data_IF_719319152722
#
_entry.id   IF_719319152722
#
_cell.length_a   1.000
_cell.length_b   1.000
_cell.length_c   1.000
_cell.angle_alpha   90.00
_cell.angle_beta   90.00
_cell.angle_gamma   90.00
#
_symmetry.space_group_name_H-M   'P 1'
#
loop_
_entity.id
_entity.type
_entity.pdbx_description
1 polymer ?
#
# COMPACT_ATOMS: atom_id res chain seq x y z
N UNK A 1 -25.56 -21.74 34.20
CA UNK A 1 -24.78 -21.99 32.97
C UNK A 1 -24.06 -20.56 32.65
N UNK A 2 -22.70 -20.44 32.98
CA UNK A 2 -21.81 -19.26 33.06
C UNK A 2 -21.34 -19.24 31.38
N UNK A 3 -21.24 -18.15 31.24
CA UNK A 3 -21.21 -17.65 29.85
C UNK A 3 -19.35 -17.45 30.06
N UNK A 4 -18.85 -18.79 29.23
CA UNK A 4 -16.87 -18.08 29.31
C UNK A 4 -17.08 -16.79 28.33
N UNK A 5 -16.45 -15.97 29.20
CA UNK A 5 -15.84 -14.81 28.16
C UNK A 5 -14.74 -15.18 27.11
N UNK A 6 -15.18 -14.81 25.95
CA UNK A 6 -14.27 -14.71 24.80
C UNK A 6 -12.50 -14.28 25.17
N UNK A 7 -11.78 -15.05 24.97
CA UNK A 7 -10.38 -15.14 25.20
C UNK A 7 -9.82 -14.19 23.59
N UNK A 8 -9.72 -12.86 23.33
CA UNK A 8 -8.88 -12.00 22.70
C UNK A 8 -7.74 -12.56 22.96
N UNK A 9 -7.06 -13.18 22.49
CA UNK A 9 -5.59 -13.36 22.34
C UNK A 9 -4.99 -12.45 22.62
N UNK A 10 -4.05 -11.48 23.23
CA UNK A 10 -3.27 -11.06 22.96
C UNK A 10 -1.81 -11.25 22.54
N UNK A 11 -2.09 -11.57 20.92
CA UNK A 11 -1.10 -12.10 20.13
C UNK A 11 0.47 -11.38 20.51
N UNK A 12 1.06 -12.09 21.28
CA UNK A 12 2.28 -11.34 21.42
C UNK A 12 2.89 -11.31 20.15
N UNK A 13 3.93 -10.86 19.89
CA UNK A 13 4.77 -9.94 18.81
C UNK A 13 5.31 -11.75 18.05
N UNK A 14 4.28 -11.76 16.79
CA UNK A 14 4.79 -13.20 16.47
C UNK A 14 6.00 -13.27 15.67
N UNK A 15 6.98 -13.91 15.90
CA UNK A 15 8.45 -13.58 15.35
C UNK A 15 8.40 -14.28 13.74
N UNK A 16 8.56 -13.22 12.74
CA UNK A 16 8.14 -13.56 11.20
C UNK A 16 9.64 -14.70 10.62
N UNK A 17 9.43 -15.12 9.80
CA UNK A 17 10.16 -15.68 9.43
C UNK A 17 10.73 -14.71 8.36
N UNK A 18 12.38 -15.17 8.15
CA UNK A 18 13.04 -14.20 7.04
C UNK A 18 12.10 -13.58 6.16
N UNK A 19 11.77 -14.34 5.00
CA UNK A 19 10.77 -13.89 3.84
C UNK A 19 9.46 -12.78 4.44
N UNK A 20 9.08 -13.33 5.53
CA UNK A 20 7.50 -12.09 5.79
C UNK A 20 8.33 -10.95 6.26
N UNK A 21 9.66 -11.14 7.29
CA UNK A 21 10.05 -10.26 7.86
C UNK A 21 10.32 -9.07 7.08
N UNK A 22 10.90 -9.56 5.73
CA UNK A 22 11.70 -8.50 4.82
C UNK A 22 10.57 -8.15 3.77
N UNK A 23 9.12 -8.68 3.67
CA UNK A 23 8.11 -7.78 3.40
C UNK A 23 7.06 -6.28 3.95
N UNK A 24 7.81 -7.15 5.82
CA UNK A 24 7.26 -5.78 6.29
C UNK A 24 8.26 -4.75 6.67
N UNK A 25 10.16 -5.17 6.58
CA UNK A 25 10.75 -4.04 6.90
C UNK A 25 10.97 -3.01 4.98
N UNK A 26 10.27 -3.73 4.57
CA UNK A 26 10.07 -2.46 2.87
C UNK A 26 8.98 -1.86 3.34
N UNK A 27 8.03 -1.91 4.08
CA UNK A 27 6.79 -0.85 4.52
C UNK A 27 7.66 0.51 5.12
N UNK A 28 9.49 0.42 5.88
CA UNK A 28 9.42 1.74 6.32
C UNK A 28 9.90 2.61 5.33
N UNK A 29 10.55 2.62 4.36
CA UNK A 29 10.43 3.53 3.48
C UNK A 29 9.17 3.76 2.85
N UNK A 30 8.50 2.75 2.77
CA UNK A 30 7.47 3.48 1.55
C UNK A 30 6.52 3.80 2.56
N UNK A 31 6.70 4.03 3.92
CA UNK A 31 5.79 5.04 5.05
C UNK A 31 6.02 6.56 4.76
N UNK A 32 7.44 6.78 4.82
CA UNK A 32 8.62 7.58 4.88
C UNK A 32 7.61 7.93 3.54
N UNK A 33 8.20 7.87 2.32
CA UNK A 33 7.85 8.24 1.09
C UNK A 33 6.15 8.86 1.10
N UNK A 34 5.07 7.73 1.42
CA UNK A 34 3.92 7.74 1.27
C UNK A 34 3.52 9.45 1.72
N UNK A 35 3.92 9.23 3.38
CA UNK A 35 4.02 10.52 4.00
C UNK A 35 4.25 11.88 3.56
N UNK A 36 5.31 11.70 2.34
CA UNK A 36 5.91 12.91 1.86
C UNK A 36 4.92 13.61 1.14
N UNK A 37 4.39 12.32 0.42
CA UNK A 37 2.80 12.53 -0.82
C UNK A 37 2.24 13.18 -0.52
N UNK A 38 1.53 12.71 0.69
CA UNK A 38 0.52 12.84 1.10
C UNK A 38 0.65 14.90 2.17
N UNK A 39 1.35 14.71 2.57
CA UNK A 39 2.04 16.18 2.95
C UNK A 39 1.72 17.40 1.78
N UNK A 40 2.76 16.66 1.00
CA UNK A 40 2.52 17.90 -0.34
C UNK A 40 1.61 18.13 -1.13
N UNK A 41 0.76 16.98 -1.08
CA UNK A 41 -0.57 16.81 -2.00
C UNK A 41 -1.85 17.70 -1.06
N UNK A 42 -1.39 17.80 0.40
CA UNK A 42 -2.16 18.37 0.90
C UNK A 42 -1.80 19.80 1.35
N UNK A 43 -1.06 20.60 0.61
CA UNK A 43 -0.63 21.07 0.73
C UNK A 43 -1.24 22.37 -0.65
N UNK A 44 -1.56 21.27 -1.85
CA UNK A 44 -2.15 22.48 -2.77
C UNK A 44 -3.75 22.43 -3.00
N UNK A 45 -4.06 24.02 -3.05
CA UNK A 45 -4.67 24.59 -2.96
C UNK A 45 -5.08 25.31 -1.39
N UNK A 46 -4.21 24.89 -0.92
CA UNK A 46 -4.14 25.76 0.59
C UNK A 46 -4.11 27.04 0.15
N UNK A 47 -2.94 28.01 -0.58
CA UNK A 47 -2.92 29.15 -0.39
C UNK A 47 -3.99 29.74 -1.39
N UNK A 48 -4.53 30.64 -1.01
CA UNK A 48 -5.54 31.55 -2.09
C UNK A 48 -4.77 32.71 -2.89
N UNK A 49 -3.85 32.97 -2.36
CA UNK A 49 -2.85 33.60 -3.84
C UNK A 49 -2.47 33.21 -4.55
N UNK A 50 -2.43 31.78 -4.77
CA UNK A 50 -1.46 30.93 -6.01
C UNK A 50 -2.68 31.05 -7.07
N UNK A 51 -2.28 31.67 -7.74
CA UNK A 51 -3.16 31.43 -9.19
C UNK A 51 -2.94 30.32 -10.22
N UNK A 52 -1.49 29.76 -10.12
CA UNK A 52 -1.05 28.39 -11.04
C UNK A 52 -0.57 27.58 -10.23
N UNK A 53 -1.24 26.38 -9.91
CA UNK A 53 -0.79 24.94 -9.45
C UNK A 53 -0.03 24.07 -9.73
N UNK A 54 0.33 24.05 -11.54
CA UNK A 54 0.84 23.43 -12.25
C UNK A 54 2.40 22.70 -11.53
N UNK A 55 3.69 23.63 -11.21
CA UNK A 55 4.18 23.01 -10.85
C UNK A 55 4.34 22.39 -9.62
N UNK A 56 3.56 23.12 -9.12
CA UNK A 56 3.56 21.77 -7.78
C UNK A 56 2.92 20.26 -7.65
N UNK A 57 1.66 20.03 -8.85
CA UNK A 57 1.29 18.93 -9.33
C UNK A 57 2.83 17.67 -9.88
N UNK A 58 3.38 18.86 -10.79
CA UNK A 58 4.29 18.43 -11.68
C UNK A 58 5.67 18.16 -10.28
N UNK A 59 5.77 18.45 -9.62
CA UNK A 59 6.87 18.04 -8.07
C UNK A 59 5.94 17.00 -7.88
N UNK A 60 4.82 16.92 -7.50
CA UNK A 60 4.01 15.87 -6.59
C UNK A 60 3.97 14.25 -7.75
N UNK A 61 3.16 14.76 -8.74
CA UNK A 61 4.14 13.77 -9.74
C UNK A 61 5.31 12.74 -9.83
N UNK A 62 6.48 13.88 -9.95
CA UNK A 62 7.49 13.12 -9.91
C UNK A 62 8.03 12.29 -8.67
N UNK A 63 7.87 12.70 -7.46
CA UNK A 63 7.76 11.90 -6.28
C UNK A 63 6.73 10.57 -6.24
N UNK A 64 5.30 11.15 -6.72
CA UNK A 64 4.76 9.66 -6.71
C UNK A 64 5.29 8.52 -8.07
N UNK A 65 5.75 9.01 -8.70
CA UNK A 65 6.77 7.92 -10.13
C UNK A 65 8.21 7.65 -9.22
N UNK A 66 8.53 8.08 -8.48
CA UNK A 66 9.73 7.57 -7.38
C UNK A 66 9.25 7.12 -6.36
N UNK A 67 8.49 7.12 -6.07
CA UNK A 67 7.58 5.95 -5.14
C UNK A 67 6.96 4.94 -5.11
N UNK A 68 6.43 4.91 -6.62
CA UNK A 68 6.25 3.51 -7.70
C UNK A 68 7.62 2.70 -7.51
N UNK A 69 8.80 3.36 -8.03
CA UNK A 69 10.11 2.25 -7.89
C UNK A 69 10.11 1.43 -6.81
N UNK A 70 9.57 2.09 -5.96
CA UNK A 70 9.48 0.84 -4.59
C UNK A 70 8.23 0.15 -4.44
N UNK A 71 6.85 0.82 -4.24
CA UNK A 71 5.72 0.22 -4.18
C UNK A 71 5.85 -1.00 -5.51
N UNK A 72 5.86 -1.07 -6.18
CA UNK A 72 5.42 -2.01 -7.17
C UNK A 72 6.33 -3.21 -7.20
N UNK A 73 7.33 -3.04 -6.89
CA UNK A 73 8.67 -4.80 -6.40
C UNK A 73 7.41 -5.28 -5.45
N UNK A 74 7.44 -4.94 -4.09
CA UNK A 74 6.83 -5.05 -3.20
C UNK A 74 5.41 -5.43 -3.56
N UNK A 75 4.52 -4.81 -4.16
CA UNK A 75 3.25 -5.49 -4.61
C UNK A 75 3.02 -6.73 -5.41
N UNK A 76 4.55 -6.72 -6.05
CA UNK A 76 4.61 -7.59 -6.78
C UNK A 76 5.07 -9.02 -6.55
N UNK A 77 6.00 -9.17 -5.12
CA UNK A 77 6.31 -10.11 -3.54
C UNK A 77 4.85 -10.45 -3.34
N UNK A 78 3.95 -9.95 -2.92
CA UNK A 78 2.55 -10.32 -2.61
C UNK A 78 1.89 -10.82 -3.26
N UNK A 79 1.53 -10.13 -4.54
CA UNK A 79 0.53 -10.39 -5.64
C UNK A 79 0.74 -11.95 -6.58
N UNK A 80 2.13 -12.01 -6.93
CA UNK A 80 2.82 -13.05 -7.18
C UNK A 80 3.28 -14.03 -6.77
N UNK A 81 3.84 -13.71 -5.03
CA UNK A 81 3.82 -15.06 -4.61
C UNK A 81 3.17 -15.51 -3.15
N UNK A 82 3.03 -14.49 -2.19
CA UNK A 82 2.73 -14.15 -0.97
C UNK A 82 0.98 -14.98 -0.85
N UNK A 83 0.00 -14.21 -1.66
CA UNK A 83 -1.23 -14.22 -2.04
C UNK A 83 -1.54 -14.93 -2.42
N UNK A 84 -1.30 -15.83 -3.66
CA UNK A 84 -1.39 -17.28 -4.39
C UNK A 84 -0.98 -18.52 -3.55
N UNK A 85 -0.25 -18.32 -2.41
CA UNK A 85 0.22 -19.46 -1.77
C UNK A 85 -0.69 -19.03 -0.55
N UNK A 86 -1.04 -18.55 0.29
CA UNK A 86 -1.98 -18.06 1.11
C UNK A 86 -3.15 -18.77 0.90
N UNK A 87 -3.33 -18.10 -0.58
CA UNK A 87 -4.92 -18.61 -1.17
C UNK A 87 -5.26 -20.18 -1.01
N UNK A 88 -4.49 -20.86 -1.13
CA UNK A 88 -4.07 -22.24 -0.56
C UNK A 88 -4.64 -22.81 0.44
N UNK A 89 -4.78 -21.50 1.61
CA UNK A 89 -5.14 -22.23 2.83
C UNK A 89 -6.58 -21.26 3.23
N UNK A 90 -6.63 -20.29 2.82
CA UNK A 90 -7.87 -19.08 3.28
C UNK A 90 -8.76 -18.78 1.81
N UNK A 91 -8.68 -19.39 0.83
CA UNK A 91 -9.02 -19.10 -0.31
C UNK A 91 -9.01 -17.81 -0.91
N UNK A 92 -9.44 -17.49 -2.56
CA UNK A 92 -8.78 -16.36 -3.24
C UNK A 92 -10.23 -15.43 -3.34
N UNK A 93 -11.05 -16.21 -3.61
CA UNK A 93 -12.44 -15.29 -4.20
C UNK A 93 -13.15 -14.62 -2.71
N UNK A 94 -12.53 -14.78 -1.65
CA UNK A 94 -13.68 -14.17 -0.57
C UNK A 94 -12.58 -14.24 0.97
N UNK A 95 -12.78 -13.09 1.91
CA UNK A 95 -11.78 -13.29 2.44
C UNK A 95 -11.19 -12.54 2.92
N UNK A 96 -9.68 -12.79 3.60
CA UNK A 96 -8.30 -11.25 3.95
C UNK A 96 -7.85 -11.42 2.37
N UNK A 97 -7.39 -12.47 1.61
CA UNK A 97 -6.61 -12.03 0.38
C UNK A 97 -7.15 -11.72 -0.81
N UNK A 98 -9.55 -11.49 -0.98
CA UNK A 98 -9.62 -10.48 -1.67
C UNK A 98 -9.60 -9.05 -1.37
N UNK A 99 -9.63 -8.91 -0.44
CA UNK A 99 -9.80 -7.39 0.24
C UNK A 99 -8.38 -7.08 -0.08
N UNK A 100 -7.21 -7.59 -0.07
CA UNK A 100 -5.96 -6.92 -0.37
C UNK A 100 -5.59 -7.17 -1.29
N UNK A 101 -6.35 -7.44 -2.30
CA UNK A 101 -5.90 -7.68 -4.28
C UNK A 101 -6.62 -6.19 -4.39
N UNK A 102 -8.42 -6.21 -3.49
CA UNK A 102 -8.85 -4.98 -3.93
C UNK A 102 -8.35 -3.74 -3.65
N UNK A 103 -8.17 -3.63 -2.24
CA UNK A 103 -7.26 -2.41 -1.87
C UNK A 103 -5.88 -2.24 -2.79
N UNK A 104 -5.08 -3.05 -3.31
CA UNK A 104 -3.69 -2.74 -4.29
C UNK A 104 -4.90 -2.42 -5.37
N UNK A 105 -5.93 -3.04 -5.97
CA UNK A 105 -5.98 -2.06 -7.37
C UNK A 105 -7.38 -0.93 -6.93
N UNK A 106 -7.17 -0.78 -6.06
CA UNK A 106 -8.40 0.58 -5.33
C UNK A 106 -6.32 1.89 -5.53
N UNK A 107 -5.26 1.44 -4.65
CA UNK A 107 -4.36 2.38 -4.35
C UNK A 107 -3.62 2.56 -6.00
N UNK A 108 -3.40 1.13 -6.12
CA UNK A 108 -3.23 1.51 -8.13
C UNK A 108 -3.95 2.01 -9.44
N UNK A 109 -5.11 2.53 -8.69
CA UNK A 109 -6.45 3.06 -9.69
C UNK A 109 -6.35 5.04 -9.40
N UNK A 110 -6.10 4.93 -8.26
CA UNK A 110 -6.00 6.31 -7.90
C UNK A 110 -4.43 7.02 -8.21
N UNK A 111 -3.69 5.95 -7.43
CA UNK A 111 -2.11 6.32 -8.34
C UNK A 111 -2.01 6.99 -9.89
N UNK A 112 -3.05 5.98 -10.45
CA UNK A 112 -2.78 6.18 -12.33
C UNK A 112 -3.88 7.08 -12.81
N UNK A 113 -4.96 7.22 -12.24
CA UNK A 113 -5.42 8.31 -12.38
C UNK A 113 -5.02 9.40 -11.86
N UNK A 114 -4.33 10.22 -11.56
CA UNK A 114 -3.56 10.92 -10.83
C UNK A 114 -2.02 11.18 -11.86
N UNK A 115 -1.52 9.91 -12.57
CA UNK A 115 -0.40 10.13 -13.48
C UNK A 115 -0.93 10.34 -14.47
N UNK A 116 -2.32 10.15 -15.10
CA UNK A 116 -2.62 10.28 -16.39
C UNK A 116 -3.13 11.81 -16.33
N UNK A 117 -4.23 12.19 -15.92
CA UNK A 117 -4.09 13.18 -15.46
C UNK A 117 -3.66 14.36 -15.06
N UNK A 118 -2.09 14.46 -14.45
CA UNK A 118 -1.02 15.07 -14.80
C UNK A 118 -0.14 15.12 -16.00
N UNK A 119 0.02 14.02 -16.93
CA UNK A 119 0.79 13.84 -17.75
C UNK A 119 1.33 14.87 -18.53
N UNK A 120 0.12 15.39 -18.72
CA UNK A 120 -0.46 16.70 -19.93
C UNK A 120 -0.93 18.02 -19.69
N UNK A 121 -0.62 18.32 -18.36
CA UNK A 121 -0.86 19.35 -18.13
C UNK A 121 -0.62 20.69 -18.60
N UNK A 122 -1.37 21.56 -19.75
CA UNK A 122 -1.43 22.41 -20.63
C UNK A 122 -2.34 23.92 -19.98
N UNK A 123 -1.44 24.85 -20.17
CA UNK A 123 -1.89 26.46 -19.35
C UNK A 123 -1.83 26.35 -17.89
N UNK A 124 -2.31 27.25 -17.19
CA UNK A 124 -2.83 27.53 -15.65
C UNK A 124 -3.37 26.35 -15.44
N UNK A 125 -3.24 26.23 -14.00
CA UNK A 125 -4.15 24.77 -13.42
C UNK A 125 -4.31 25.69 -12.18
N UNK A 126 -5.96 25.89 -11.98
CA UNK A 126 -6.68 26.41 -10.88
C UNK A 126 -6.15 25.93 -9.28
N UNK A 127 -6.78 26.49 -8.35
CA UNK A 127 -6.95 26.23 -7.31
C UNK A 127 -7.80 25.07 -7.24
N UNK A 128 -9.04 24.71 -7.64
CA UNK A 128 -9.96 23.83 -7.55
C UNK A 128 -9.66 22.79 -8.36
N UNK A 129 -9.25 22.50 -9.85
CA UNK A 129 -8.75 21.31 -10.44
C UNK A 129 -7.42 20.94 -9.73
N UNK A 130 -6.47 21.63 -9.32
CA UNK A 130 -5.23 21.20 -8.51
C UNK A 130 -5.37 20.16 -7.03
N UNK A 131 -6.62 20.99 -6.75
CA UNK A 131 -7.46 20.16 -5.41
C UNK A 131 -7.62 18.85 -5.64
N UNK A 132 -8.53 18.82 -6.70
CA UNK A 132 -9.10 17.17 -7.33
C UNK A 132 -8.16 16.47 -7.80
N UNK A 133 -6.61 17.09 -8.20
CA UNK A 133 -6.05 16.03 -8.81
C UNK A 133 -5.33 15.60 -7.69
N UNK A 134 -4.65 16.40 -6.41
CA UNK A 134 -4.27 16.01 -5.39
C UNK A 134 -4.87 14.72 -4.79
N UNK A 135 -6.12 15.04 -4.65
CA UNK A 135 -7.09 13.86 -3.47
C UNK A 135 -7.17 13.11 -4.37
N UNK A 136 -6.72 12.30 -5.28
CA UNK A 136 -6.07 10.90 -6.28
C UNK A 136 -4.83 9.79 -4.88
N UNK A 137 -4.06 11.38 -4.94
CA UNK A 137 -2.76 10.73 -3.99
C UNK A 137 -3.22 10.45 -2.64
N UNK A 138 -4.44 11.77 -2.37
CA UNK A 138 -4.52 11.68 -0.71
C UNK A 138 -5.42 10.25 -0.53
N UNK A 139 -6.38 9.55 -1.89
CA UNK A 139 -7.02 8.63 -1.34
C UNK A 139 -5.91 7.41 -1.27
N UNK A 140 -5.08 6.99 -2.40
CA UNK A 140 -4.25 6.05 -2.01
C UNK A 140 -3.31 6.21 -1.03
N UNK A 141 -3.22 6.98 -0.16
CA UNK A 141 -2.04 7.31 0.93
C UNK A 141 -3.36 6.55 1.78
N UNK A 142 -4.36 7.14 1.94
CA UNK A 142 -5.53 6.44 3.04
C UNK A 142 -5.35 4.79 2.87
N UNK A 143 -5.70 4.57 1.90
CA UNK A 143 -5.57 2.90 1.21
C UNK A 143 -4.40 2.22 1.66
N UNK A 144 -3.28 2.56 1.51
CA UNK A 144 -1.90 1.79 1.32
C UNK A 144 -1.71 1.91 3.15
N UNK A 145 -2.19 3.02 3.95
CA UNK A 145 -1.94 3.30 5.49
C UNK A 145 -3.03 2.18 6.00
N UNK A 146 -3.72 1.85 5.82
CA UNK A 146 -5.09 0.85 6.02
C UNK A 146 -4.60 -0.54 5.89
N UNK A 147 -3.78 -0.63 4.39
CA UNK A 147 -3.34 -2.10 3.67
C UNK A 147 -2.15 -2.43 4.58
N UNK A 148 -1.22 -1.59 4.50
CA UNK A 148 0.08 -2.22 5.50
C UNK A 148 -0.42 -2.67 6.92
N UNK A 149 -1.06 -1.61 7.63
CA UNK A 149 -1.70 -2.16 8.98
C UNK A 149 -2.45 -3.64 9.40
N UNK A 150 -3.04 -4.39 7.77
CA UNK A 150 -3.59 -5.23 7.56
C UNK A 150 -2.56 -6.42 7.44
N UNK A 151 -1.45 -5.79 6.80
CA UNK A 151 -0.62 -7.07 6.40
C UNK A 151 0.54 -7.17 7.64
N UNK A 152 0.86 -6.03 8.43
CA UNK A 152 1.90 -6.67 9.51
C UNK A 152 0.68 -7.01 10.81
N UNK A 153 -0.49 -6.77 10.72
CA UNK A 153 -0.63 -7.11 12.56
C UNK A 153 -2.09 -8.41 11.55
N UNK A 154 -2.30 -8.39 10.74
CA UNK A 154 -2.93 -9.77 10.22
C UNK A 154 -2.29 -10.54 9.34
N UNK A 155 -2.18 -10.45 8.34
CA UNK A 155 -1.85 -11.08 7.17
C UNK A 155 -0.55 -12.24 7.49
N UNK A 156 0.73 -11.25 7.75
CA UNK A 156 2.14 -11.85 8.17
C UNK A 156 1.68 -12.69 8.94
N UNK A 157 1.59 -12.46 10.56
CA UNK A 157 1.11 -13.28 11.65
C UNK A 157 0.32 -14.48 11.18
N UNK A 158 -0.57 -14.25 10.38
CA UNK A 158 -1.40 -15.78 9.61
C UNK A 158 -0.26 -16.25 8.73
N UNK A 159 0.51 -15.60 7.99
CA UNK A 159 1.31 -16.75 7.04
C UNK A 159 2.27 -17.52 7.92
N UNK A 160 2.55 -16.51 8.93
CA UNK A 160 3.92 -17.32 9.70
C UNK A 160 3.43 -18.23 10.28
N UNK A 161 1.93 -18.62 10.59
CA UNK A 161 0.86 -19.52 11.15
C UNK A 161 0.52 -20.63 10.16
N UNK A 162 0.21 -20.34 9.44
CA UNK A 162 -0.45 -21.09 8.43
C UNK A 162 0.84 -22.12 7.55
N UNK A 163 2.08 -21.06 6.88
CA UNK A 163 3.03 -21.66 6.01
C UNK A 163 3.63 -22.62 6.85
N UNK A 164 4.10 -23.59 6.18
CA UNK A 164 5.06 -25.00 6.29
C UNK A 164 6.35 -24.22 6.71
N UNK A 165 7.51 -25.22 7.04
CA UNK A 165 8.84 -24.42 7.22
C UNK A 165 9.29 -24.46 5.46
N UNK A 166 9.09 -25.37 4.91
CA UNK A 166 9.25 -25.78 3.29
C UNK A 166 8.70 -24.64 2.48
N UNK A 167 7.49 -24.40 2.96
CA UNK A 167 6.81 -22.95 2.39
C UNK A 167 7.65 -21.85 2.47
N UNK A 168 7.66 -21.52 3.46
CA UNK A 168 8.62 -20.23 3.95
C UNK A 168 9.64 -20.09 3.24
N UNK A 169 10.94 -21.25 3.49
CA UNK A 169 11.56 -21.19 2.43
C UNK A 169 11.51 -21.15 0.43
N UNK A 170 10.52 -21.94 0.47
CA UNK A 170 9.98 -21.14 -0.96
C UNK A 170 9.29 -19.78 -1.03
N UNK A 171 8.97 -19.17 -0.29
CA UNK A 171 8.74 -17.92 0.10
C UNK A 171 9.74 -16.99 -0.23
N UNK A 172 10.63 -16.87 0.61
CA UNK A 172 11.80 -16.64 0.30
C UNK A 172 12.73 -16.39 -0.72
N UNK A 173 12.79 -17.76 -1.42
CA UNK A 173 13.46 -17.69 -2.92
C UNK A 173 13.02 -17.03 -4.09
N UNK A 174 11.25 -17.44 -4.27
CA UNK A 174 10.41 -16.58 -5.35
C UNK A 174 10.51 -15.32 -4.73
N UNK A 175 10.05 -14.85 -3.34
CA UNK A 175 10.20 -13.14 -3.46
C UNK A 175 11.77 -12.16 -3.84
N UNK A 176 12.52 -13.55 -3.40
CA UNK A 176 13.98 -12.95 -3.87
C UNK A 176 14.32 -12.21 -5.32
N UNK A 177 13.61 -13.72 -6.51
CA UNK A 177 13.74 -13.49 -7.75
C UNK A 177 13.29 -12.35 -8.56
N UNK A 178 12.22 -11.45 -7.39
CA UNK A 178 11.59 -9.87 -7.86
C UNK A 178 12.47 -9.26 -7.72
#
# INVERSE_FOLDING_TARGET
>A
MELSPCMMAHDGDVQLCPALQQLKDEHGPLNEQKQQLVDMAQQIGQNDETADWKEALLTLRENVQSFLEQLDPHSQREEGVLFPMMAQYIGRTSGPIAVMEYEHDQAKRNIATFLEQTAHLSGTVNREAAKQLAFYVINAYHILTEHFMKEEHVLFPMAEKLLSNDEKEELAQKIQAI
#
